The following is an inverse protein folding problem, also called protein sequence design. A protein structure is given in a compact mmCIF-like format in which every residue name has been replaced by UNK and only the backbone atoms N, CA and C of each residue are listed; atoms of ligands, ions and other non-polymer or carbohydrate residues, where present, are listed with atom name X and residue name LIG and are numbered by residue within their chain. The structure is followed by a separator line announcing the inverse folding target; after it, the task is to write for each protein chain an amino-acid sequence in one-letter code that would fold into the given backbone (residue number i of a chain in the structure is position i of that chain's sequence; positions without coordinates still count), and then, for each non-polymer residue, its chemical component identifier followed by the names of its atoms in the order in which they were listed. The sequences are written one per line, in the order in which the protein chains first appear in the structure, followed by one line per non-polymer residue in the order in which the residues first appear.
data_IF_731788321025
#
_entry.id   IF_731788321025
#
_cell.length_a   1.000
_cell.length_b   1.000
_cell.length_c   1.000
_cell.angle_alpha   90.00
_cell.angle_beta   90.00
_cell.angle_gamma   90.00
#
_symmetry.space_group_name_H-M   'P 1'
#
loop_
_entity.id
_entity.type
_entity.pdbx_description
1 polymer ?
#
# COMPACT_ATOMS: atom_id res chain seq x y z
N UNK A 1 -16.39 67.43 1.72
CA UNK A 1 -17.90 67.02 1.48
C UNK A 1 -17.98 65.26 2.61
N UNK A 2 -18.98 66.08 3.07
CA UNK A 2 -19.67 64.92 4.12
C UNK A 2 -20.81 63.85 3.46
N UNK A 3 -20.54 62.49 4.27
CA UNK A 3 -21.40 61.48 4.14
C UNK A 3 -21.37 60.59 5.33
N UNK A 4 -22.48 61.07 6.31
CA UNK A 4 -22.62 59.74 6.98
C UNK A 4 -23.22 58.50 6.92
N UNK A 5 -23.31 57.66 7.02
CA UNK A 5 -24.57 56.44 6.64
C UNK A 5 -24.03 55.97 8.24
N UNK A 6 -24.74 55.97 8.99
CA UNK A 6 -25.07 54.85 9.98
C UNK A 6 -25.93 53.55 9.45
N UNK A 7 -25.48 52.39 9.68
CA UNK A 7 -26.34 51.17 9.83
C UNK A 7 -26.24 50.43 11.25
N UNK A 8 -27.59 50.48 11.74
CA UNK A 8 -27.62 49.94 13.07
C UNK A 8 -27.52 48.16 13.31
N UNK A 9 -26.66 47.35 14.24
CA UNK A 9 -26.83 45.95 14.33
C UNK A 9 -28.41 45.55 15.06
N UNK A 10 -28.89 44.55 13.76
CA UNK A 10 -30.21 43.61 13.83
C UNK A 10 -29.82 42.47 14.33
N UNK A 11 -30.82 42.07 15.93
CA UNK A 11 -30.83 40.77 16.82
C UNK A 11 -30.39 40.03 15.87
N UNK A 12 -29.97 38.82 16.69
CA UNK A 12 -30.65 38.16 17.56
C UNK A 12 -31.52 37.14 17.77
N UNK A 13 -30.95 35.68 17.07
CA UNK A 13 -31.69 34.85 17.18
C UNK A 13 -31.32 33.35 16.25
N UNK A 14 -31.33 31.86 16.57
CA UNK A 14 -31.24 31.22 17.99
C UNK A 14 -30.50 29.84 17.53
N UNK A 15 -29.76 30.00 18.63
CA UNK A 15 -29.09 28.28 18.88
C UNK A 15 -29.90 27.50 19.48
N UNK A 16 -29.81 26.42 18.70
CA UNK A 16 -31.37 25.25 19.10
C UNK A 16 -30.63 24.60 20.41
N UNK A 17 -31.58 24.50 21.17
CA UNK A 17 -31.15 23.97 22.59
C UNK A 17 -30.53 22.86 22.71
N UNK A 18 -29.56 22.71 23.74
CA UNK A 18 -29.11 21.39 23.77
C UNK A 18 -30.02 20.62 24.93
N UNK A 19 -30.30 19.10 24.31
CA UNK A 19 -31.14 18.57 24.49
C UNK A 19 -30.82 18.27 25.71
N UNK A 20 -31.56 18.50 26.98
CA UNK A 20 -31.64 18.23 28.51
C UNK A 20 -31.12 16.69 28.80
N UNK A 21 -30.49 16.53 29.66
CA UNK A 21 -30.14 15.03 30.18
C UNK A 21 -31.41 14.86 31.11
N UNK A 22 -31.50 13.22 30.61
CA UNK A 22 -32.32 12.81 31.37
C UNK A 22 -31.62 12.45 33.05
N UNK A 23 -32.51 12.82 34.31
CA UNK A 23 -32.10 12.43 35.69
C UNK A 23 -31.17 10.76 35.95
N UNK A 24 -30.62 10.96 36.69
CA UNK A 24 -30.14 9.72 37.29
C UNK A 24 -31.58 8.38 37.88
N UNK A 25 -31.68 7.79 37.21
CA UNK A 25 -32.64 6.64 37.98
C UNK A 25 -31.66 5.76 39.39
N UNK A 26 -31.82 6.14 40.25
CA UNK A 26 -31.64 5.14 41.34
C UNK A 26 -32.18 3.84 40.91
N UNK A 27 -31.65 2.71 40.96
CA UNK A 27 -31.70 1.30 40.72
C UNK A 27 -31.49 0.53 42.20
N UNK A 28 -32.90 0.55 42.99
CA UNK A 28 -32.83 -0.49 44.07
C UNK A 28 -32.90 -1.88 43.65
N UNK A 29 -32.71 -2.70 44.53
CA UNK A 29 -32.02 -4.44 43.70
C UNK A 29 -33.11 -4.90 42.77
N UNK A 30 -31.85 -5.60 41.83
CA UNK A 30 -32.19 -6.89 41.06
C UNK A 30 -30.60 -7.36 40.72
N UNK A 31 -30.47 -8.28 41.83
CA UNK A 31 -29.19 -9.65 41.18
C UNK A 31 -30.04 -9.75 39.94
N UNK A 32 -28.71 -9.93 38.71
CA UNK A 32 -28.97 -10.66 37.35
C UNK A 32 -27.33 -10.69 37.78
N UNK A 33 -27.14 -12.01 37.33
CA UNK A 33 -25.76 -12.09 36.97
C UNK A 33 -25.06 -12.25 35.82
N UNK A 34 -23.97 -11.10 35.33
CA UNK A 34 -23.14 -11.05 34.15
C UNK A 34 -23.57 -11.81 32.93
N UNK A 35 -23.34 -10.50 31.68
CA UNK A 35 -23.79 -11.29 30.50
C UNK A 35 -22.67 -12.00 29.72
N UNK A 36 -22.64 -13.01 30.65
CA UNK A 36 -21.84 -14.58 29.71
C UNK A 36 -22.46 -14.83 28.43
N UNK A 37 -22.50 -14.40 27.45
CA UNK A 37 -22.58 -15.15 25.77
C UNK A 37 -22.37 -14.68 25.06
N UNK A 38 -21.34 -13.87 24.94
CA UNK A 38 -20.37 -13.33 23.80
C UNK A 38 -20.44 -14.71 22.92
N UNK A 39 -21.44 -15.70 22.29
CA UNK A 39 -21.45 -16.20 21.14
C UNK A 39 -19.75 -16.05 20.45
N UNK A 40 -18.57 -17.01 20.86
CA UNK A 40 -17.66 -16.67 19.56
C UNK A 40 -17.90 -16.71 18.32
N UNK A 41 -17.72 -15.83 17.09
CA UNK A 41 -17.76 -16.13 16.16
C UNK A 41 -16.99 -16.97 16.13
N UNK A 42 -17.62 -17.99 15.03
CA UNK A 42 -16.40 -19.15 14.75
C UNK A 42 -16.26 -18.40 13.54
N UNK A 43 -14.25 -17.70 14.24
CA UNK A 43 -13.71 -17.65 13.33
C UNK A 43 -13.50 -18.78 12.38
N UNK A 44 -13.70 -18.72 11.38
CA UNK A 44 -13.40 -20.11 10.34
C UNK A 44 -11.95 -19.91 10.10
N UNK A 45 -11.27 -20.92 10.45
CA UNK A 45 -9.93 -21.04 10.01
C UNK A 45 -10.36 -21.04 8.77
N UNK A 46 -9.96 -20.01 7.69
CA UNK A 46 -10.07 -20.05 6.52
C UNK A 46 -8.58 -20.54 6.41
N UNK A 47 -7.87 -21.37 6.25
CA UNK A 47 -6.96 -22.53 5.36
C UNK A 47 -7.69 -21.86 3.96
N UNK A 48 -7.26 -20.39 3.37
CA UNK A 48 -7.74 -20.37 2.45
C UNK A 48 -6.45 -20.74 1.43
N UNK A 49 -7.12 -21.89 0.50
CA UNK A 49 -6.25 -22.28 -0.32
C UNK A 49 -6.49 -21.16 -1.23
N UNK A 50 -5.76 -20.27 -1.94
CA UNK A 50 -6.22 -19.68 -2.61
C UNK A 50 -6.47 -19.54 -4.07
N UNK A 51 -7.47 -19.41 -4.37
CA UNK A 51 -8.51 -19.83 -5.59
C UNK A 51 -6.96 -19.42 -6.67
N UNK A 52 -6.55 -20.44 -7.41
CA UNK A 52 -6.15 -20.41 -8.52
C UNK A 52 -5.86 -20.37 -9.19
N UNK A 53 -7.13 -19.34 -9.67
CA UNK A 53 -7.32 -18.30 -10.90
C UNK A 53 -6.95 -17.35 -10.21
N UNK A 54 -7.03 -16.39 -9.17
CA UNK A 54 -6.86 -15.28 -8.91
C UNK A 54 -5.26 -15.13 -8.62
N UNK A 55 -4.79 -16.80 -8.25
CA UNK A 55 -2.92 -16.57 -8.17
C UNK A 55 -2.23 -15.97 -9.60
N UNK A 56 -2.71 -17.15 -10.23
CA UNK A 56 -2.33 -16.82 -11.86
C UNK A 56 -2.39 -15.15 -12.07
N UNK A 57 -3.30 -14.35 -11.80
CA UNK A 57 -3.75 -13.41 -12.60
C UNK A 57 -3.04 -12.32 -11.66
N UNK A 58 -2.71 -12.47 -10.55
CA UNK A 58 -2.00 -12.02 -10.08
C UNK A 58 -0.30 -11.50 -10.15
N UNK A 59 -0.13 -13.13 -10.94
CA UNK A 59 1.46 -13.39 -10.92
C UNK A 59 1.45 -12.62 -12.56
N UNK A 60 0.45 -12.27 -12.80
CA UNK A 60 0.64 -11.90 -14.66
C UNK A 60 1.08 -10.70 -14.24
N UNK A 61 0.08 -9.73 -13.17
CA UNK A 61 -0.37 -8.27 -12.93
C UNK A 61 1.41 -8.26 -12.33
N UNK A 62 2.06 -9.21 -11.71
CA UNK A 62 3.66 -8.79 -11.28
C UNK A 62 4.48 -8.67 -12.96
N UNK A 63 4.57 -10.08 -13.09
CA UNK A 63 5.36 -9.80 -14.53
C UNK A 63 5.23 -8.61 -14.97
N UNK A 64 4.05 -7.80 -15.13
CA UNK A 64 3.74 -6.77 -16.57
C UNK A 64 4.40 -5.46 -15.65
N UNK A 65 4.27 -5.59 -14.06
CA UNK A 65 4.87 -4.72 -13.28
C UNK A 65 6.71 -4.68 -13.32
N UNK A 66 6.94 -5.41 -13.45
CA UNK A 66 8.24 -5.96 -13.33
C UNK A 66 8.42 -5.52 -15.06
N UNK A 67 7.73 -5.88 -16.01
CA UNK A 67 8.24 -5.38 -17.80
C UNK A 67 9.61 -6.14 -17.52
N UNK A 68 10.21 -5.16 -18.74
CA UNK A 68 11.34 -6.42 -18.91
C UNK A 68 12.92 -6.81 -18.46
N UNK A 69 12.57 -5.87 -17.15
CA UNK A 69 13.57 -6.54 -15.91
C UNK A 69 14.15 -8.06 -15.80
N UNK A 70 14.90 -8.25 -16.57
CA UNK A 70 15.20 -9.78 -16.24
C UNK A 70 16.55 -9.77 -15.78
N UNK A 71 17.61 -10.44 -14.71
CA UNK A 71 18.68 -10.51 -14.07
C UNK A 71 19.83 -10.36 -15.13
N UNK A 72 20.99 -9.27 -15.32
CA UNK A 72 21.84 -9.46 -16.47
C UNK A 72 20.85 -7.67 -17.56
N UNK A 73 19.45 -7.82 -17.31
CA UNK A 73 19.52 -6.24 -18.30
C UNK A 73 19.81 -5.01 -17.31
N UNK A 74 20.35 -3.88 -18.43
CA UNK A 74 20.19 -2.66 -17.68
C UNK A 74 19.29 -2.02 -18.45
N UNK A 75 18.55 -0.74 -17.39
CA UNK A 75 17.78 -0.02 -18.15
C UNK A 75 18.28 1.16 -17.51
N UNK A 76 17.76 2.20 -18.40
CA UNK A 76 17.99 3.59 -17.95
C UNK A 76 16.93 4.48 -17.82
N UNK A 77 16.76 5.62 -16.39
CA UNK A 77 15.64 5.87 -16.27
C UNK A 77 16.14 8.11 -16.00
N UNK A 78 15.40 8.48 -15.51
CA UNK A 78 15.56 9.73 -15.39
C UNK A 78 16.38 10.21 -14.09
N UNK A 79 16.76 8.59 -13.25
CA UNK A 79 17.12 8.65 -12.14
C UNK A 79 18.90 8.28 -12.12
N UNK A 80 18.74 7.40 -13.46
CA UNK A 80 20.36 7.20 -14.12
C UNK A 80 20.42 5.67 -14.52
N UNK A 81 21.42 5.11 -14.50
CA UNK A 81 21.11 3.68 -15.30
C UNK A 81 21.75 3.03 -14.24
N UNK A 82 20.94 1.51 -14.02
CA UNK A 82 20.81 0.76 -13.43
C UNK A 82 20.72 -1.00 -14.29
N UNK A 83 21.64 -1.58 -13.58
CA UNK A 83 21.80 -3.00 -14.09
C UNK A 83 20.99 -4.19 -12.94
N UNK A 84 19.87 -5.00 -13.69
CA UNK A 84 19.14 -5.57 -12.61
C UNK A 84 20.24 -6.77 -12.74
N UNK A 85 20.45 -7.06 -10.93
CA UNK A 85 21.26 -8.18 -10.60
C UNK A 85 20.10 -9.52 -10.26
N UNK A 86 19.40 -9.34 -9.92
CA UNK A 86 18.39 -10.15 -9.21
C UNK A 86 16.35 -9.72 -9.57
N UNK A 87 16.06 -10.47 -9.40
CA UNK A 87 14.30 -10.18 -9.67
C UNK A 87 13.82 -11.04 -8.50
N UNK A 88 13.41 -10.95 -7.01
CA UNK A 88 12.49 -11.46 -6.42
C UNK A 88 11.15 -11.18 -5.96
N UNK A 89 10.53 -12.56 -6.76
CA UNK A 89 9.41 -12.43 -7.12
C UNK A 89 8.42 -13.08 -5.31
N UNK A 90 9.24 -13.63 -4.65
CA UNK A 90 8.49 -14.43 -2.89
C UNK A 90 8.16 -12.91 -2.18
N UNK A 91 6.94 -12.31 -1.92
CA UNK A 91 6.56 -11.48 -0.68
C UNK A 91 7.16 -11.32 -0.12
N UNK A 92 7.68 -12.34 0.70
CA UNK A 92 8.05 -12.35 2.08
C UNK A 92 9.55 -11.64 1.54
N UNK A 93 9.91 -12.68 1.03
CA UNK A 93 11.60 -11.73 0.78
C UNK A 93 11.01 -10.04 0.34
N UNK A 94 10.41 -10.51 -0.72
CA UNK A 94 10.48 -8.84 -0.96
C UNK A 94 9.55 -7.74 0.39
N UNK A 95 9.12 -8.05 1.08
CA UNK A 95 8.76 -7.40 2.64
C UNK A 95 9.99 -7.06 3.16
N UNK A 96 11.09 -7.99 3.57
CA UNK A 96 11.99 -7.75 4.30
C UNK A 96 13.08 -6.69 3.43
N UNK A 97 13.07 -6.92 2.03
CA UNK A 97 14.11 -6.20 1.27
C UNK A 97 13.66 -4.89 0.98
N UNK A 98 12.29 -4.54 1.14
CA UNK A 98 11.71 -2.76 0.93
C UNK A 98 11.59 -2.52 1.88
N UNK A 99 11.35 -3.22 3.02
CA UNK A 99 10.44 -2.85 4.51
C UNK A 99 9.60 -2.47 4.60
N UNK A 100 8.71 -2.90 3.21
CA UNK A 100 7.48 -2.70 3.07
C UNK A 100 6.03 -3.61 2.87
N UNK A 101 4.88 -4.06 4.22
CA UNK A 101 4.22 -4.85 3.91
C UNK A 101 3.30 -4.93 2.30
N UNK A 102 3.30 -4.20 2.13
CA UNK A 102 2.34 -4.20 0.45
C UNK A 102 3.41 -4.68 -0.60
N UNK A 103 4.86 -4.89 -0.62
CA UNK A 103 5.85 -5.56 -1.25
C UNK A 103 5.33 -7.13 -2.01
N UNK A 104 5.11 -6.69 -3.30
CA UNK A 104 5.08 -8.43 -3.66
C UNK A 104 6.23 -9.07 -4.32
N UNK A 105 7.07 -7.57 -4.97
CA UNK A 105 8.21 -8.48 -5.61
C UNK A 105 9.26 -7.22 -5.54
N UNK A 106 10.48 -7.57 -5.80
CA UNK A 106 11.89 -6.58 -5.70
C UNK A 106 12.66 -6.64 -6.96
N UNK A 107 13.23 -5.55 -7.06
CA UNK A 107 14.03 -5.98 -7.88
C UNK A 107 15.81 -5.89 -7.47
N UNK A 108 16.78 -6.15 -7.35
CA UNK A 108 17.77 -5.83 -6.90
C UNK A 108 18.56 -5.34 -7.69
N UNK A 109 19.03 -4.26 -7.86
CA UNK A 109 19.78 -3.09 -9.09
C UNK A 109 21.08 -2.98 -8.43
N UNK A 110 21.91 -2.27 -9.84
CA UNK A 110 23.19 -1.64 -9.05
C UNK A 110 23.30 -0.10 -10.00
N UNK A 111 23.71 0.59 -9.34
CA UNK A 111 23.62 1.54 -10.35
C UNK A 111 25.23 2.01 -11.40
N UNK A 112 25.12 1.62 -13.00
CA UNK A 112 26.79 1.16 -13.47
C UNK A 112 27.05 2.90 -13.69
N UNK A 113 26.34 3.73 -13.49
CA UNK A 113 27.45 4.91 -13.91
C UNK A 113 28.30 5.51 -12.13
N UNK A 114 27.91 4.62 -11.11
CA UNK A 114 28.67 5.03 -10.02
C UNK A 114 29.44 3.55 -9.80
N UNK A 115 30.80 3.83 -10.46
CA UNK A 115 31.46 2.73 -10.08
C UNK A 115 31.44 2.40 -8.17
N UNK A 116 31.13 1.21 -7.99
CA UNK A 116 31.63 0.87 -6.78
C UNK A 116 29.96 0.93 -6.00
N UNK A 117 29.38 1.12 -6.49
CA UNK A 117 27.91 1.28 -6.25
C UNK A 117 27.51 -0.04 -5.45
N UNK A 118 26.77 0.04 -4.63
CA UNK A 118 26.28 -0.93 -3.68
C UNK A 118 24.99 -1.30 -4.30
N UNK A 119 24.82 -2.55 -4.41
CA UNK A 119 23.11 -3.02 -5.05
C UNK A 119 22.34 -2.62 -4.18
N UNK A 120 20.90 -2.49 -4.42
CA UNK A 120 19.56 -1.79 -3.53
C UNK A 120 18.56 -2.40 -4.24
N UNK A 121 17.49 -2.70 -3.28
CA UNK A 121 16.18 -2.93 -3.92
C UNK A 121 15.22 -2.34 -4.13
N UNK A 122 14.60 -2.01 -5.54
CA UNK A 122 13.60 -1.48 -5.49
C UNK A 122 12.27 -2.30 -5.98
N UNK A 123 11.18 -1.36 -5.74
CA UNK A 123 9.46 -1.92 -6.01
C UNK A 123 9.19 -1.08 -6.85
N UNK A 124 9.48 -0.64 -7.30
CA UNK A 124 9.14 0.37 -8.34
C UNK A 124 8.19 0.20 -10.10
N UNK A 125 7.61 0.10 -10.27
CA UNK A 125 6.85 -0.50 -11.50
C UNK A 125 7.64 -0.18 -12.92
N UNK A 126 7.42 -0.75 -13.60
CA UNK A 126 7.99 -0.59 -15.08
C UNK A 126 7.08 0.57 -15.25
N UNK A 127 7.51 1.61 -16.40
CA UNK A 127 6.60 2.71 -16.83
C UNK A 127 7.48 3.03 -18.32
N UNK A 128 7.05 3.58 -18.72
CA UNK A 128 7.05 4.24 -20.36
C UNK A 128 8.50 5.27 -20.51
N UNK A 129 9.04 5.75 -18.87
CA UNK A 129 9.74 6.14 -18.63
C UNK A 129 11.08 5.73 -18.55
N UNK A 130 11.04 4.19 -18.09
CA UNK A 130 11.84 3.44 -18.20
C UNK A 130 12.59 2.88 -19.32
N UNK A 131 14.02 2.84 -19.51
CA UNK A 131 14.29 2.18 -21.26
C UNK A 131 15.43 1.41 -20.77
N UNK A 132 14.76 0.29 -21.73
CA UNK A 132 15.86 -1.05 -21.66
C UNK A 132 16.94 -0.44 -22.83
N UNK A 133 17.93 -0.44 -22.29
CA UNK A 133 19.25 -0.09 -22.89
C UNK A 133 20.06 -1.42 -23.34
N UNK A 134 19.89 -2.55 -22.23
CA UNK A 134 20.47 -3.41 -22.91
C UNK A 134 19.48 -5.17 -22.44
N UNK A 135 18.69 -5.92 -23.15
CA UNK A 135 18.47 -6.81 -22.59
C UNK A 135 19.07 -7.86 -22.00
N UNK A 136 18.48 -8.76 -21.15
CA UNK A 136 18.98 -9.42 -20.32
C UNK A 136 19.94 -10.47 -21.37
N UNK A 137 21.14 -11.17 -21.30
CA UNK A 137 21.46 -12.31 -21.92
C UNK A 137 20.98 -13.79 -21.50
N UNK A 138 19.85 -13.95 -21.93
CA UNK A 138 19.40 -14.85 -21.91
C UNK A 138 19.92 -15.80 -23.22
N UNK A 139 21.39 -16.98 -22.45
CA UNK A 139 21.31 -17.58 -22.95
C UNK A 139 20.21 -18.43 -23.87
N UNK A 140 20.18 -18.65 -24.88
CA UNK A 140 19.71 -18.51 -26.12
C UNK A 140 19.41 -20.29 -25.71
N UNK A 141 18.54 -20.87 -24.76
CA UNK A 141 18.62 -22.19 -24.74
C UNK A 141 17.63 -22.82 -25.72
N UNK A 142 18.20 -23.06 -26.78
CA UNK A 142 17.64 -23.98 -27.78
C UNK A 142 17.27 -25.49 -27.16
N UNK A 143 15.82 -25.34 -27.20
CA UNK A 143 15.51 -26.94 -27.08
C UNK A 143 13.94 -27.45 -27.91
#
# INVERSE_FOLDING_TARGET
MHASMTFLPSSVDERPPLRRRPPPHERDGRDEPAPEHVRPHPQQPHTAVPDPVVDEALRRVVEEQIGPRAPGAIYQNVDGAFEVLSVVREPEQARVLLRRRSARWAVIVRDVLRPGAEPFAVGSVWTTSDRLVREACVASGGR
#
